data_IF_469231364457
#
_entry.id   IF_469231364457
#
_cell.length_a   1.000
_cell.length_b   1.000
_cell.length_c   1.000
_cell.angle_alpha   90.00
_cell.angle_beta   90.00
_cell.angle_gamma   90.00
#
_symmetry.space_group_name_H-M   'P 1'
#
loop_
_entity.id
_entity.type
_entity.pdbx_description
1 polymer ?
#
# COMPACT_ATOMS: atom_id res chain seq x y z
N UNK A 1 11.80 -24.20 11.14
CA UNK A 1 10.86 -23.57 12.27
C UNK A 1 10.88 -22.38 12.72
N UNK A 2 11.94 -22.28 12.99
CA UNK A 2 12.81 -20.38 13.08
C UNK A 2 12.14 -19.19 11.82
N UNK A 3 12.43 -20.04 11.01
CA UNK A 3 12.93 -19.34 9.67
C UNK A 3 11.45 -18.65 9.19
N UNK A 4 10.50 -19.45 9.33
CA UNK A 4 9.38 -19.48 8.36
C UNK A 4 8.19 -18.89 9.50
N UNK A 5 8.72 -18.72 11.10
CA UNK A 5 8.24 -17.71 12.02
C UNK A 5 8.23 -16.48 11.44
N UNK A 6 9.86 -16.15 11.06
CA UNK A 6 10.10 -15.00 10.89
C UNK A 6 9.75 -14.40 9.75
N UNK A 7 9.45 -14.72 8.59
CA UNK A 7 9.12 -14.84 6.99
C UNK A 7 7.67 -14.41 7.07
N UNK A 8 7.08 -15.13 7.90
CA UNK A 8 5.61 -15.00 8.10
C UNK A 8 5.39 -13.53 9.33
N UNK A 9 6.39 -13.01 10.14
CA UNK A 9 6.11 -12.07 10.76
C UNK A 9 6.16 -11.16 9.77
N UNK A 10 7.62 -11.08 8.85
CA UNK A 10 7.78 -9.66 8.18
C UNK A 10 6.74 -9.72 7.30
N UNK A 11 6.49 -10.95 6.33
CA UNK A 11 5.08 -11.06 5.52
C UNK A 11 3.77 -10.29 6.32
N UNK A 12 3.79 -10.55 7.11
CA UNK A 12 2.44 -9.81 7.84
C UNK A 12 2.71 -8.48 8.05
N UNK A 13 3.96 -8.15 8.84
CA UNK A 13 3.96 -6.48 8.92
C UNK A 13 3.97 -5.80 7.98
N UNK A 14 5.16 -6.97 6.61
CA UNK A 14 4.83 -5.63 5.48
C UNK A 14 3.55 -5.32 5.03
N UNK A 15 2.47 -6.50 4.87
CA UNK A 15 1.26 -6.15 4.27
C UNK A 15 0.27 -5.40 5.08
N UNK A 16 0.09 -5.30 6.45
CA UNK A 16 -0.22 -4.55 7.40
C UNK A 16 0.64 -2.91 7.03
N UNK A 17 1.37 -2.66 7.17
CA UNK A 17 2.14 -1.54 6.86
C UNK A 17 1.60 -0.82 5.59
N UNK A 18 1.26 -1.38 4.50
CA UNK A 18 1.38 -0.59 3.22
C UNK A 18 -0.15 -0.72 2.96
N UNK A 19 -0.85 -1.81 3.24
CA UNK A 19 -2.28 -2.00 3.40
C UNK A 19 -3.03 -1.07 4.20
N UNK A 20 -2.61 -0.07 5.61
CA UNK A 20 -3.16 0.79 6.39
C UNK A 20 -4.02 1.80 5.46
N UNK A 21 -3.26 2.28 4.38
CA UNK A 21 -4.27 3.41 3.77
C UNK A 21 -5.65 2.97 3.51
N UNK A 22 -5.05 1.75 2.20
CA UNK A 22 -6.23 1.14 1.75
C UNK A 22 -7.45 0.62 2.61
N UNK A 23 -7.03 0.52 3.72
CA UNK A 23 -8.00 -0.11 4.34
C UNK A 23 -9.60 1.03 4.60
N UNK A 24 -8.97 2.43 4.47
CA UNK A 24 -10.15 3.52 4.40
C UNK A 24 -10.81 3.26 3.01
N UNK A 25 -10.30 3.24 2.30
CA UNK A 25 -10.54 3.68 0.74
C UNK A 25 -11.39 2.48 0.65
N UNK A 26 -10.75 1.05 1.23
CA UNK A 26 -12.03 -0.06 1.00
C UNK A 26 -12.98 -0.04 1.72
N UNK A 27 -12.76 0.30 3.02
CA UNK A 27 -14.19 0.56 4.05
C UNK A 27 -15.27 1.77 3.38
N UNK A 28 -14.62 2.39 2.34
CA UNK A 28 -15.45 3.60 1.66
C UNK A 28 -16.30 2.63 0.47
N UNK A 29 -16.13 1.71 0.35
CA UNK A 29 -16.73 0.72 -0.64
C UNK A 29 -17.51 0.04 0.03
N UNK A 30 -17.55 -0.81 0.51
CA UNK A 30 -18.14 -1.41 1.52
C UNK A 30 -19.31 -0.70 2.28
N UNK A 31 -19.44 0.68 2.60
CA UNK A 31 -20.01 1.26 3.10
C UNK A 31 -21.28 1.62 2.42
N UNK A 32 -20.70 2.00 1.10
CA UNK A 32 -22.05 2.34 -0.22
C UNK A 32 -22.30 0.96 -0.42
N UNK A 33 -23.75 1.22 -0.17
CA UNK A 33 -24.89 -0.01 -0.60
C UNK A 33 -25.11 0.19 -2.16
N UNK A 34 -24.38 1.39 -2.86
CA UNK A 34 -24.17 0.92 -4.76
C UNK A 34 -23.76 -0.12 -4.87
N UNK A 35 -22.42 -0.68 -4.14
CA UNK A 35 -21.41 -1.77 -4.13
C UNK A 35 -21.79 -3.21 -3.85
N UNK A 36 -22.00 -4.41 -4.52
CA UNK A 36 -22.54 -5.45 -3.78
C UNK A 36 -20.77 -5.97 -2.98
N UNK A 37 -20.94 -6.10 -1.93
CA UNK A 37 -20.02 -7.11 -1.17
C UNK A 37 -19.01 -7.64 -2.54
N UNK A 38 -19.09 -8.44 -2.87
CA UNK A 38 -18.69 -9.49 -4.16
C UNK A 38 -17.93 -8.75 -4.70
N UNK A 39 -18.31 -7.85 -5.22
CA UNK A 39 -17.53 -6.75 -6.49
C UNK A 39 -16.36 -6.14 -5.82
N UNK A 40 -16.66 -5.57 -5.04
CA UNK A 40 -15.37 -4.82 -3.92
C UNK A 40 -14.59 -5.89 -4.01
N UNK A 41 -14.79 -7.31 -3.02
CA UNK A 41 -14.17 -8.38 -3.31
C UNK A 41 -12.54 -8.29 -4.31
N UNK A 42 -13.39 -8.99 -4.98
CA UNK A 42 -13.01 -9.25 -6.81
C UNK A 42 -12.10 -7.65 -6.85
N UNK A 43 -12.43 -7.08 -6.95
CA UNK A 43 -12.01 -5.71 -7.27
C UNK A 43 -10.49 -5.13 -6.46
N UNK A 44 -10.70 -5.66 -5.08
CA UNK A 44 -9.69 -5.86 -4.23
C UNK A 44 -8.76 -6.60 -4.82
N UNK A 45 -8.77 -8.30 -5.08
CA UNK A 45 -7.65 -9.30 -5.41
C UNK A 45 -7.65 -8.92 -6.70
N UNK A 46 -7.77 -8.40 -7.53
CA UNK A 46 -7.54 -7.95 -8.90
C UNK A 46 -6.70 -6.53 -8.86
N UNK A 47 -6.87 -5.72 -8.13
CA UNK A 47 -5.73 -4.72 -7.87
C UNK A 47 -4.55 -5.18 -6.82
N UNK A 48 -4.96 -5.85 -5.74
CA UNK A 48 -3.77 -6.45 -4.90
C UNK A 48 -2.64 -7.21 -6.14
N UNK A 49 -3.42 -8.53 -6.29
CA UNK A 49 -2.49 -9.25 -8.03
C UNK A 49 -1.30 -8.79 -8.51
N UNK A 50 -2.06 -7.76 -9.26
CA UNK A 50 -1.36 -6.89 -9.91
C UNK A 50 0.13 -6.15 -9.44
N UNK A 51 -0.08 -5.36 -8.35
CA UNK A 51 0.80 -4.88 -7.51
C UNK A 51 1.63 -5.88 -6.89
N UNK A 52 1.46 -7.23 -6.48
CA UNK A 52 2.56 -8.28 -6.16
C UNK A 52 2.63 -8.58 -7.53
N UNK A 53 2.28 -8.56 -8.63
CA UNK A 53 3.11 -9.10 -9.77
C UNK A 53 3.95 -8.40 -10.72
N UNK A 54 3.72 -6.93 -10.25
CA UNK A 54 4.92 -5.56 -10.38
C UNK A 54 5.86 -5.93 -9.56
N UNK A 55 5.19 -5.80 -8.61
CA UNK A 55 6.27 -6.25 -7.23
C UNK A 55 7.33 -7.60 -7.76
N UNK A 56 6.82 -8.73 -8.42
CA UNK A 56 7.75 -9.59 -8.31
C UNK A 56 8.75 -9.32 -9.44
N UNK A 57 8.78 -8.20 -10.20
CA UNK A 57 10.07 -7.74 -10.50
C UNK A 57 11.27 -7.81 -9.99
N UNK A 58 11.49 -7.43 -8.32
CA UNK A 58 12.23 -7.28 -7.90
C UNK A 58 12.64 -9.14 -7.57
N UNK A 59 11.73 -10.04 -7.81
CA UNK A 59 12.63 -11.35 -7.91
C UNK A 59 13.70 -11.63 -9.00
N UNK A 60 12.84 -10.98 -9.89
CA UNK A 60 13.17 -11.27 -11.67
C UNK A 60 15.00 -10.76 -11.20
N UNK A 61 15.03 -9.09 -11.05
CA UNK A 61 16.41 -8.67 -10.64
C UNK A 61 17.18 -9.43 -9.97
N UNK A 62 17.24 -10.27 -8.88
CA UNK A 62 17.69 -11.20 -8.12
C UNK A 62 18.66 -12.08 -9.16
N UNK A 63 18.00 -11.97 -9.81
CA UNK A 63 18.72 -13.07 -10.95
C UNK A 63 19.90 -12.72 -11.94
N UNK A 64 19.70 -11.13 -12.00
CA UNK A 64 20.86 -10.46 -12.36
C UNK A 64 21.86 -9.27 -11.93
N UNK A 65 21.54 -9.22 -10.38
CA UNK A 65 22.31 -8.51 -9.91
C UNK A 65 22.88 -9.22 -9.17
N UNK A 66 24.53 -8.79 -8.25
CA UNK A 66 24.89 -9.82 -7.33
C UNK A 66 24.09 -9.47 -6.12
N UNK A 67 24.38 -10.19 -5.04
CA UNK A 67 23.56 -9.88 -4.04
C UNK A 67 23.62 -9.11 -2.85
N UNK A 68 24.65 -8.51 -3.33
CA UNK A 68 25.17 -7.17 -2.09
C UNK A 68 24.57 -6.06 -3.12
N UNK A 69 24.12 -5.88 -4.54
CA UNK A 69 22.88 -4.61 -4.95
C UNK A 69 21.48 -5.16 -4.37
N UNK A 70 21.53 -5.94 -3.56
CA UNK A 70 19.95 -6.29 -3.50
C UNK A 70 19.59 -5.42 -2.47
N UNK A 71 20.85 -5.31 -1.33
CA UNK A 71 20.16 -4.61 -0.04
C UNK A 71 20.29 -3.03 -0.09
N UNK A 72 21.07 -2.60 -1.66
CA UNK A 72 21.06 -1.24 -1.97
C UNK A 72 18.86 -1.04 -1.88
N UNK A 73 18.80 -1.53 -2.34
CA UNK A 73 17.06 -1.61 -2.78
C UNK A 73 16.22 -1.67 -0.81
N UNK A 74 17.06 -1.97 -0.02
CA UNK A 74 16.44 -1.84 1.51
C UNK A 74 16.44 -0.54 1.68
N UNK A 75 17.31 0.56 0.85
CA UNK A 75 17.20 2.16 1.22
C UNK A 75 15.88 2.41 0.51
N UNK A 76 15.06 1.96 -0.39
CA UNK A 76 13.58 2.22 -0.92
C UNK A 76 12.92 2.27 0.12
N UNK A 77 12.12 1.46 0.93
CA UNK A 77 11.63 1.70 1.89
C UNK A 77 12.05 2.33 3.17
N UNK A 78 13.05 2.80 3.34
CA UNK A 78 14.09 3.67 4.36
C UNK A 78 13.48 4.78 4.16
N UNK A 79 13.65 5.70 2.60
CA UNK A 79 13.30 6.54 2.13
C UNK A 79 11.99 7.14 2.18
N UNK A 80 10.81 6.10 1.32
CA UNK A 80 9.63 6.09 1.97
C UNK A 80 9.35 6.47 3.34
N UNK A 81 9.34 5.65 4.23
CA UNK A 81 9.57 6.02 5.91
C UNK A 81 9.63 7.29 6.08
N UNK A 82 11.08 7.63 6.15
CA UNK A 82 11.32 9.04 6.64
C UNK A 82 10.94 10.24 5.55
N UNK A 83 10.36 9.83 5.00
CA UNK A 83 9.71 11.30 3.85
C UNK A 83 8.25 10.91 4.19
N UNK A 84 7.72 9.73 4.69
CA UNK A 84 6.15 9.82 5.71
C UNK A 84 6.04 10.46 6.74
N UNK A 85 7.22 10.41 7.69
CA UNK A 85 7.67 11.05 9.17
C UNK A 85 7.83 12.31 8.68
N UNK A 86 8.37 13.13 7.95
CA UNK A 86 8.53 14.63 7.46
C UNK A 86 7.13 14.75 6.96
N UNK A 87 6.57 14.59 6.25
CA UNK A 87 5.77 15.29 5.84
C UNK A 87 4.34 15.27 7.18
N UNK A 88 4.30 14.11 7.93
CA UNK A 88 3.29 14.39 9.16
C UNK A 88 3.96 15.08 9.78
N UNK A 89 5.19 15.78 9.90
CA UNK A 89 5.16 16.99 10.84
C UNK A 89 4.74 18.63 9.86
N UNK A 90 5.16 18.77 9.01
CA UNK A 90 4.78 19.56 7.93
C UNK A 90 3.18 19.82 8.14
N UNK A 91 2.20 18.75 7.95
CA UNK A 91 0.91 18.86 7.76
C UNK A 91 0.54 19.31 9.20
N UNK A 92 0.68 18.80 10.24
CA UNK A 92 -0.04 19.31 11.41
C UNK A 92 0.82 20.80 11.70
N UNK A 93 1.68 21.61 10.79
CA UNK A 93 2.06 22.89 11.13
C UNK A 93 0.92 23.63 10.08
N UNK A 94 0.40 23.25 8.59
CA UNK A 94 -0.56 24.04 7.67
C UNK A 94 -1.84 24.03 8.21
N UNK A 95 -2.35 22.62 8.92
CA UNK A 95 -3.89 22.58 9.58
C UNK A 95 -4.22 24.09 9.78
N UNK A 96 -3.27 24.58 10.74
CA UNK A 96 -3.56 25.77 11.54
C UNK A 96 -3.56 27.17 10.75
N UNK A 97 -2.88 27.29 9.77
CA UNK A 97 -3.05 28.41 8.87
C UNK A 97 -4.13 28.42 7.63
N UNK A 98 -4.23 27.02 7.43
CA UNK A 98 -5.36 26.79 6.21
C UNK A 98 -7.28 27.15 6.73
N UNK A 99 -7.53 27.02 8.01
CA UNK A 99 -8.74 27.22 8.51
C UNK A 99 -9.12 28.83 8.82
N UNK A 100 -7.88 29.11 8.48
CA UNK A 100 -7.93 31.31 8.35
C UNK A 100 -8.35 31.95 7.27
N UNK A 101 -7.63 31.01 5.62
CA UNK A 101 -8.51 31.40 4.83
C UNK A 101 -9.01 30.67 4.17
N UNK A 102 -9.48 29.76 4.64
CA UNK A 102 -10.52 29.02 4.10
C UNK A 102 -12.05 29.83 3.69
N UNK A 103 -12.48 30.52 4.71
CA UNK A 103 -13.65 31.30 5.26
C UNK A 103 -13.42 32.30 3.97
N UNK A 104 -12.89 32.81 3.53
CA UNK A 104 -12.57 34.05 2.77
C UNK A 104 -13.13 33.35 1.25
N UNK A 105 -12.38 32.59 0.68
CA UNK A 105 -12.28 31.70 -0.54
C UNK A 105 -13.74 30.82 -0.94
N UNK A 106 -14.60 30.90 0.35
CA UNK A 106 -15.89 29.77 -0.57
C UNK A 106 -16.96 31.09 -1.29
N UNK A 107 -16.37 32.50 -0.99
CA UNK A 107 -17.73 33.13 -1.40
C UNK A 107 -17.88 33.15 -2.89
N UNK A 108 -16.67 32.71 -3.82
CA UNK A 108 -16.69 33.26 -5.32
C UNK A 108 -16.39 32.74 -6.42
N UNK A 109 -16.71 31.15 -6.14
CA UNK A 109 -16.63 30.29 -7.73
C UNK A 109 -17.13 29.15 -7.66
N UNK A 110 -18.40 29.37 -8.09
CA UNK A 110 -19.53 28.47 -8.50
C UNK A 110 -20.24 29.08 -10.15
N UNK A 111 -18.66 28.37 -10.90
CA UNK A 111 -19.30 28.75 -12.49
C UNK A 111 -18.33 28.62 -13.31
N UNK A 112 -18.05 27.55 -13.88
CA UNK A 112 -17.98 26.83 -15.11
C UNK A 112 -17.24 25.49 -15.58
N UNK A 113 -18.03 24.74 -16.35
CA UNK A 113 -17.85 23.65 -16.79
C UNK A 113 -16.84 23.35 -17.78
N UNK A 114 -16.33 22.43 -17.75
CA UNK A 114 -15.98 21.66 -19.29
C UNK A 114 -16.09 20.13 -19.41
N UNK A 115 -16.84 20.07 -20.74
CA UNK A 115 -16.77 18.81 -21.22
C UNK A 115 -15.24 18.50 -21.81
N UNK A 116 -15.09 17.12 -22.09
CA UNK A 116 -14.02 16.50 -23.01
C UNK A 116 -14.79 14.88 -23.19
N UNK A 117 -14.81 14.66 -24.50
CA UNK A 117 -14.96 14.01 -25.17
C UNK A 117 -14.39 13.03 -25.74
N UNK A 118 -14.00 11.51 -25.48
CA UNK A 118 -13.68 10.74 -25.70
C UNK A 118 -13.67 9.14 -24.70
N UNK A 119 -14.03 8.12 -25.32
CA UNK A 119 -13.61 6.91 -24.59
C UNK A 119 -15.23 6.06 -24.87
N UNK A 120 -15.54 5.46 -25.65
CA UNK A 120 -17.06 4.41 -25.93
C UNK A 120 -16.32 2.72 -25.78
N UNK A 121 -15.06 2.96 -25.60
CA UNK A 121 -14.57 1.34 -25.35
C UNK A 121 -13.51 1.44 -24.03
N UNK A 122 -13.04 2.12 -23.88
CA UNK A 122 -12.62 2.40 -22.44
C UNK A 122 -13.46 2.35 -20.96
N UNK A 123 -14.80 3.04 -21.22
CA UNK A 123 -15.89 3.20 -20.68
C UNK A 123 -16.00 1.99 -20.29
N UNK A 124 -16.58 0.99 -21.38
CA UNK A 124 -17.35 -0.36 -21.42
C UNK A 124 -16.23 -1.28 -20.72
N UNK A 125 -14.93 -1.48 -20.18
CA UNK A 125 -14.20 -1.50 -19.62
C UNK A 125 -14.54 -1.76 -18.43
N UNK A 126 -13.95 0.01 -18.16
CA UNK A 126 -13.85 0.69 -16.79
C UNK A 126 -15.62 0.78 -16.03
N UNK A 127 -16.73 0.33 -16.35
CA UNK A 127 -18.40 -0.11 -16.23
C UNK A 127 -18.36 -1.02 -15.42
N UNK A 128 -17.42 -2.21 -15.25
CA UNK A 128 -17.55 -3.00 -14.00
C UNK A 128 -16.83 -2.22 -12.62
N UNK A 129 -18.06 -1.73 -11.59
CA UNK A 129 -17.29 -1.49 -10.79
C UNK A 129 -16.55 -2.63 -9.85
N UNK A 130 -16.27 -3.67 -10.34
CA UNK A 130 -14.58 -4.22 -9.91
C UNK A 130 -13.49 -3.54 -10.15
N UNK A 131 -13.59 -3.13 -11.28
CA UNK A 131 -12.59 -2.47 -12.06
C UNK A 131 -12.37 -1.32 -12.16
N UNK A 132 -13.29 -0.56 -11.64
CA UNK A 132 -13.01 1.04 -10.76
C UNK A 132 -12.38 0.55 -9.15
N UNK A 133 -12.91 -0.24 -8.94
CA UNK A 133 -12.25 -0.94 -7.60
C UNK A 133 -10.86 -1.41 -7.56
N UNK A 134 -10.50 -2.25 -8.40
CA UNK A 134 -9.05 -2.86 -8.94
C UNK A 134 -8.01 -1.43 -9.15
N UNK A 135 -8.12 -0.51 -10.33
CA UNK A 135 -7.92 0.63 -10.81
C UNK A 135 -7.57 1.78 -8.99
N UNK A 136 -8.43 1.72 -8.30
CA UNK A 136 -7.98 2.93 -6.97
C UNK A 136 -7.35 2.21 -6.05
N UNK A 137 -7.52 0.89 -5.68
CA UNK A 137 -6.29 -0.47 -5.13
C UNK A 137 -4.86 -0.06 -5.82
N UNK A 138 -5.22 0.12 -7.18
CA UNK A 138 -3.41 0.02 -8.00
C UNK A 138 -2.95 0.71 -7.49
N UNK A 139 -3.61 2.06 -8.08
CA UNK A 139 -3.38 3.76 -7.87
C UNK A 139 -2.77 3.91 -6.17
N UNK A 140 -3.75 3.78 -5.25
CA UNK A 140 -3.43 3.83 -4.01
C UNK A 140 -2.04 2.58 -3.23
N UNK A 141 -1.51 1.64 -3.96
CA UNK A 141 -0.92 0.63 -3.29
C UNK A 141 0.52 1.30 -3.95
N UNK A 142 1.04 2.13 -4.45
CA UNK A 142 2.61 2.64 -4.84
C UNK A 142 3.28 2.48 -4.27
N UNK A 143 3.30 2.67 -2.46
CA UNK A 143 4.19 1.78 -1.17
C UNK A 143 4.08 0.81 -1.05
N UNK A 144 3.20 -0.18 -1.96
CA UNK A 144 2.89 -1.31 -2.29
C UNK A 144 4.13 -1.69 -2.71
N UNK A 145 4.44 -1.44 -4.15
CA UNK A 145 5.22 -1.93 -4.91
C UNK A 145 6.83 -1.39 -4.79
N UNK A 146 7.04 -0.13 -3.43
CA UNK A 146 8.19 0.04 -3.06
C UNK A 146 8.46 -0.34 -2.06
N UNK A 147 7.85 -1.07 -1.37
CA UNK A 147 8.27 -2.25 0.19
C UNK A 147 8.42 -3.47 -0.40
N UNK A 148 7.54 -4.35 -1.09
CA UNK A 148 7.32 -5.72 -1.73
C UNK A 148 8.62 -5.79 -2.66
N UNK A 149 8.60 -4.82 -3.73
CA UNK A 149 9.82 -5.02 -4.83
C UNK A 149 11.20 -5.40 -4.25
N UNK A 150 11.55 -4.79 -3.14
CA UNK A 150 13.15 -4.82 -2.36
C UNK A 150 12.78 -5.92 -1.52
N UNK A 151 11.61 -6.58 -1.21
CA UNK A 151 11.17 -7.69 -0.01
C UNK A 151 11.45 -9.08 -0.72
N UNK A 152 10.89 -9.07 -1.74
CA UNK A 152 11.04 -10.15 -3.15
C UNK A 152 12.73 -10.62 -3.26
N UNK A 153 13.12 -9.24 -3.80
CA UNK A 153 14.42 -9.34 -4.38
C UNK A 153 15.72 -10.31 -3.08
N UNK A 154 14.89 -9.88 -1.96
CA UNK A 154 15.63 -10.45 -0.90
C UNK A 154 14.83 -12.26 -0.77
N UNK A 155 14.24 -12.91 -1.28
CA UNK A 155 13.72 -13.92 -0.70
C UNK A 155 14.03 -15.46 -2.05
N UNK A 156 13.78 -16.30 -1.73
CA UNK A 156 13.95 -17.53 -2.14
C UNK A 156 12.76 -17.82 -3.05
N UNK A 157 13.04 -18.62 -4.22
CA UNK A 157 11.41 -18.95 -4.69
C UNK A 157 10.60 -19.61 -3.80
N UNK A 158 10.82 -20.54 -2.91
CA UNK A 158 9.52 -21.18 -1.73
C UNK A 158 9.56 -19.97 -0.82
N UNK A 159 10.35 -18.89 -0.32
CA UNK A 159 9.70 -17.53 0.12
C UNK A 159 8.95 -16.76 -0.78
N UNK A 160 8.95 -16.41 -2.09
CA UNK A 160 8.43 -15.91 -2.29
C UNK A 160 6.87 -16.80 -2.59
N UNK A 161 6.89 -17.58 -3.09
CA UNK A 161 5.64 -18.12 -2.78
C UNK A 161 4.94 -18.26 -1.43
N UNK A 162 5.27 -18.55 -0.37
CA UNK A 162 4.69 -18.46 0.45
C UNK A 162 4.72 -17.29 1.13
N UNK A 163 4.67 -16.17 0.50
CA UNK A 163 4.64 -14.80 0.84
C UNK A 163 3.94 -14.26 0.06
N UNK A 164 3.81 -14.57 -1.01
CA UNK A 164 2.44 -14.33 -1.98
C UNK A 164 0.98 -15.08 -1.94
N UNK A 165 0.97 -15.96 -1.15
CA UNK A 165 0.09 -16.83 -0.56
C UNK A 165 -0.50 -16.09 0.69
N UNK A 166 0.68 -15.97 1.83
CA UNK A 166 0.16 -15.30 2.59
C UNK A 166 -0.17 -13.75 2.45
N UNK A 167 -0.22 -13.10 1.34
CA UNK A 167 -0.65 -11.61 0.70
C UNK A 167 -2.01 -12.12 0.24
N UNK A 168 -2.51 -13.27 -0.25
CA UNK A 168 -3.89 -13.26 -0.51
C UNK A 168 -4.63 -13.73 0.45
N UNK A 169 -3.85 -14.61 1.63
CA UNK A 169 -4.84 -14.49 1.98
C UNK A 169 -4.98 -13.47 3.44
N UNK A 170 -4.10 -12.73 3.58
CA UNK A 170 -4.19 -11.41 4.72
C UNK A 170 -5.71 -10.21 3.59
N UNK A 171 -5.61 -10.43 1.78
CA UNK A 171 -6.65 -9.62 1.68
C UNK A 171 -8.29 -10.00 2.09
N UNK A 172 -7.99 -11.59 1.97
CA UNK A 172 -9.19 -12.38 2.71
C UNK A 172 -9.64 -11.85 3.54
N UNK A 173 -8.61 -11.93 5.05
CA UNK A 173 -8.68 -11.07 6.34
C UNK A 173 -9.30 -9.62 6.37
N UNK A 174 -8.52 -8.83 5.72
CA UNK A 174 -8.93 -7.73 5.25
C UNK A 174 -10.48 -7.49 5.54
N UNK A 175 -10.47 -7.57 4.12
CA UNK A 175 -12.07 -7.16 3.70
C UNK A 175 -12.70 -8.34 4.70
N UNK A 176 -13.04 -9.26 5.12
CA UNK A 176 -13.29 -10.02 6.51
C UNK A 176 -13.59 -8.70 7.61
N UNK A 177 -12.71 -8.34 8.11
CA UNK A 177 -12.37 -7.06 9.22
C UNK A 177 -13.41 -5.65 8.72
N UNK A 178 -12.87 -5.48 7.78
CA UNK A 178 -13.92 -4.40 7.66
C UNK A 178 -15.48 -4.81 7.10
N UNK A 179 -15.68 -5.93 7.01
CA UNK A 179 -16.75 -6.38 6.51
C UNK A 179 -18.09 -6.26 8.18
N UNK A 180 -17.25 -7.14 8.63
CA UNK A 180 -17.55 -7.09 10.54
C UNK A 180 -17.63 -5.74 10.94
N UNK A 181 -16.57 -4.67 10.60
CA UNK A 181 -16.55 -3.34 11.16
C UNK A 181 -17.85 -2.31 10.70
N UNK A 182 -18.29 -2.64 9.37
CA UNK A 182 -19.16 -2.00 8.21
C UNK A 182 -20.36 -2.20 9.22
N UNK A 183 -20.68 -3.67 9.41
CA UNK A 183 -21.98 -4.12 10.36
C UNK A 183 -21.96 -3.39 11.75
N UNK A 184 -21.05 -3.40 12.22
CA UNK A 184 -21.31 -2.84 13.88
C UNK A 184 -20.80 -1.64 14.00
N UNK A 185 -21.26 -0.57 13.37
CA UNK A 185 -21.18 0.72 13.51
C UNK A 185 -19.91 1.63 14.21
N UNK A 186 -18.72 1.34 13.74
CA UNK A 186 -17.44 1.84 13.59
C UNK A 186 -17.33 2.79 13.38
N UNK A 187 -16.31 3.67 14.05
CA UNK A 187 -16.13 5.14 14.15
C UNK A 187 -14.50 4.90 13.51
N UNK A 188 -13.99 4.88 12.19
CA UNK A 188 -12.73 4.97 11.78
C UNK A 188 -11.74 5.89 12.26
N UNK A 189 -12.11 6.90 12.94
CA UNK A 189 -10.73 7.93 13.59
C UNK A 189 -10.17 7.43 14.25
N UNK A 190 -9.83 6.07 14.88
CA UNK A 190 -8.88 5.59 15.46
C UNK A 190 -7.86 4.85 15.01
N UNK A 191 -8.23 4.24 13.73
CA UNK A 191 -7.36 3.43 12.61
C UNK A 191 -6.26 4.39 12.38
N UNK A 192 -6.69 5.10 11.42
CA UNK A 192 -6.25 6.34 10.98
C UNK A 192 -4.57 6.88 11.58
N UNK A 193 -5.04 7.33 13.06
CA UNK A 193 -4.55 7.84 13.70
C UNK A 193 -2.79 6.92 13.97
N UNK A 194 -3.55 5.86 14.40
CA UNK A 194 -1.97 4.29 14.55
C UNK A 194 -1.30 4.10 13.36
N UNK A 195 -1.86 4.39 12.03
CA UNK A 195 -1.05 3.72 10.87
C UNK A 195 -0.29 5.30 10.27
N UNK A 196 -0.93 6.44 10.65
CA UNK A 196 0.01 7.44 9.91
C UNK A 196 1.28 7.23 10.82
N UNK A 197 1.22 6.76 11.96
CA UNK A 197 2.43 6.93 13.70
C UNK A 197 3.17 5.72 13.19
N UNK A 198 2.86 4.22 12.90
CA UNK A 198 3.53 3.63 13.35
C UNK A 198 4.54 2.83 11.97
N UNK A 199 3.81 2.98 10.49
CA UNK A 199 3.90 3.02 9.03
C UNK A 199 5.42 3.63 8.93
N UNK A 200 5.61 4.91 9.04
CA UNK A 200 7.50 4.85 8.85
C UNK A 200 8.25 4.37 9.76
N UNK A 201 7.88 3.95 11.29
CA UNK A 201 8.88 3.37 11.92
C UNK A 201 9.08 1.82 11.31
N UNK A 202 7.99 1.25 11.02
CA UNK A 202 8.53 -0.06 10.35
C UNK A 202 8.71 -0.34 8.76
N UNK A 203 8.65 0.55 8.17
CA UNK A 203 9.31 0.76 6.84
C UNK A 203 10.78 0.80 7.28
N UNK A 204 11.05 1.89 7.76
CA UNK A 204 12.63 2.05 8.38
C UNK A 204 12.97 0.69 8.75
N UNK A 205 12.78 -0.18 9.53
CA UNK A 205 13.14 -1.19 10.23
C UNK A 205 12.98 -2.37 9.05
N UNK A 206 12.06 -2.49 8.18
CA UNK A 206 12.17 -3.29 7.16
C UNK A 206 13.43 -3.45 5.97
N UNK A 207 13.41 -1.66 5.86
CA UNK A 207 14.53 -1.98 4.63
C UNK A 207 16.04 -1.95 5.48
N UNK A 208 16.78 -2.11 6.97
CA UNK A 208 17.38 -1.93 7.70
C UNK A 208 17.23 -3.14 7.43
N UNK A 209 16.57 -4.66 7.73
CA UNK A 209 16.52 -5.78 7.87
C UNK A 209 17.02 -6.28 6.27
N UNK A 210 16.37 -5.60 4.79
CA UNK A 210 17.27 -6.35 4.01
C UNK A 210 18.54 -6.09 3.70
N UNK A 211 18.79 -4.53 4.21
CA UNK A 211 20.57 -4.44 4.41
C UNK A 211 21.02 -5.37 4.78
N UNK A 212 20.87 -5.64 5.81
CA UNK A 212 21.68 -6.54 6.81
C UNK A 212 21.81 -7.68 6.57
N UNK A 213 20.60 -8.20 6.01
CA UNK A 213 20.17 -9.74 5.19
C UNK A 213 20.86 -10.25 3.94
N UNK A 214 21.19 -9.36 3.56
CA UNK A 214 21.74 -8.73 1.87
C UNK A 214 23.78 -8.97 2.01
N UNK A 215 23.65 -8.50 3.33
CA UNK A 215 25.22 -8.27 3.59
C UNK A 215 25.54 -7.40 3.32
N UNK A 216 25.11 -6.33 2.34
CA UNK A 216 25.62 -5.08 1.82
C UNK A 216 26.47 -3.94 2.22
N UNK A 217 26.55 -4.57 3.82
CA UNK A 217 27.58 -3.37 4.48
C UNK A 217 29.04 -3.58 4.27
N UNK A 218 29.22 -4.91 3.95
CA UNK A 218 30.71 -5.29 3.59
C UNK A 218 31.23 -4.87 2.10
N UNK A 219 30.05 -4.32 1.36
CA UNK A 219 30.63 -3.59 0.14
C UNK A 219 31.15 -2.27 0.28
N UNK A 220 30.82 -1.51 1.39
CA UNK A 220 31.37 0.02 1.64
C UNK A 220 32.62 -0.11 2.85
N UNK A 221 33.04 -1.74 3.16
CA UNK A 221 33.96 -1.43 4.04
C UNK A 221 34.89 -2.49 3.84
N UNK A 222 35.07 -2.93 2.81
CA UNK A 222 35.96 -3.58 2.06
C UNK A 222 36.41 -2.86 0.86
#
# INVERSE_FOLDING_TARGET
>A
MQHIVQLLGIAIIAFISTNIDDFFVLAAFFFDNSYNKKIVIIGQYIGITILILISCVGFIFKLLLPTQWIGIMGLLPIIIGIRHLINHVKNKKKSISNEIVVSEEIMEKNSEGQHETQTNVLRRIIDSKAFFIAIVTFSNGGDNIGVYTPLFASLNLNELIFTVIMFLIMVAVWCYIIIFFVNNKFTGIIFRKYGNVCFPYVLILLGIYIILKCNTLGLFIS
#
